data_IF_931221395610
#
_entry.id   IF_931221395610
#
_cell.length_a   1.000
_cell.length_b   1.000
_cell.length_c   1.000
_cell.angle_alpha   90.00
_cell.angle_beta   90.00
_cell.angle_gamma   90.00
#
_symmetry.space_group_name_H-M   'P 1'
#
loop_
_entity.id
_entity.type
_entity.pdbx_description
1 polymer ?
#
# COMPACT_ATOMS: atom_id res chain seq x y z
N UNK A 1 -2.66 -0.33 2.80
CA UNK A 1 -3.64 -0.99 3.60
C UNK A 1 -3.91 0.24 4.76
N UNK A 2 -2.73 0.84 5.01
CA UNK A 2 -3.36 1.89 5.75
C UNK A 2 -4.09 3.45 5.69
N UNK A 3 -3.97 3.86 3.92
CA UNK A 3 -4.36 4.66 3.71
C UNK A 3 -6.48 4.48 3.58
N UNK A 4 -6.62 2.91 3.25
CA UNK A 4 -8.11 2.44 3.07
C UNK A 4 -8.81 2.71 4.36
N UNK A 5 -7.79 1.79 5.50
CA UNK A 5 -8.78 0.58 6.66
C UNK A 5 -8.20 1.41 7.91
N UNK A 6 -7.08 2.89 7.60
CA UNK A 6 -7.21 3.54 9.33
C UNK A 6 -5.97 2.79 10.04
N UNK A 7 -5.43 2.17 9.56
CA UNK A 7 -4.54 1.13 10.74
C UNK A 7 -3.57 1.94 10.95
N UNK A 8 -3.10 3.30 10.96
CA UNK A 8 -1.55 4.47 10.96
C UNK A 8 -2.30 5.39 11.57
N UNK A 9 -1.78 5.91 11.84
CA UNK A 9 -1.94 7.76 12.65
C UNK A 9 -2.15 8.95 11.09
N UNK A 10 -3.09 9.45 11.75
CA UNK A 10 -3.64 10.45 10.63
C UNK A 10 -2.89 11.36 9.12
N UNK A 11 -1.29 11.63 9.85
CA UNK A 11 -0.36 12.28 9.07
C UNK A 11 0.00 10.89 7.92
N UNK A 12 -0.05 9.70 8.63
CA UNK A 12 0.26 8.83 7.29
C UNK A 12 -0.62 8.21 6.42
N UNK A 13 -1.71 7.94 7.27
CA UNK A 13 -2.90 7.71 6.18
C UNK A 13 -3.36 9.35 5.20
N UNK A 14 -3.46 10.10 5.18
CA UNK A 14 -3.38 11.37 4.55
C UNK A 14 -2.14 11.57 3.20
N UNK A 15 -1.15 10.87 3.65
CA UNK A 15 0.04 11.00 3.15
C UNK A 15 -0.19 9.99 2.02
N UNK A 16 -0.73 8.67 2.37
CA UNK A 16 -0.70 7.87 1.63
C UNK A 16 -1.79 7.77 0.47
N UNK A 17 -2.98 8.33 1.37
CA UNK A 17 -4.31 8.70 0.30
C UNK A 17 -3.66 9.79 -0.63
N UNK A 18 -3.00 10.25 -0.57
CA UNK A 18 -2.57 11.79 -1.39
C UNK A 18 -1.63 10.60 -2.73
N UNK A 19 -0.84 10.33 -2.13
CA UNK A 19 0.10 9.05 -3.36
C UNK A 19 -1.08 8.05 -4.11
N UNK A 20 -2.00 7.63 -3.33
CA UNK A 20 -3.36 7.23 -4.31
C UNK A 20 -4.24 8.14 -5.34
N UNK A 21 -4.37 8.90 -5.17
CA UNK A 21 -4.57 10.33 -5.99
C UNK A 21 -3.49 10.87 -7.04
N UNK A 22 -2.59 10.87 -6.99
CA UNK A 22 -1.47 11.34 -7.49
C UNK A 22 -1.13 10.36 -8.26
N UNK A 23 -1.44 9.11 -8.37
CA UNK A 23 -1.31 7.40 -8.94
C UNK A 23 -2.25 7.93 -10.25
N UNK A 24 -3.14 7.97 -9.85
CA UNK A 24 -4.33 8.11 -10.65
C UNK A 24 -4.67 8.99 -11.81
N UNK A 25 -4.33 10.36 -10.72
CA UNK A 25 -4.12 11.66 -11.90
C UNK A 25 -2.57 11.61 -12.71
N UNK A 26 -1.45 11.00 -12.50
CA UNK A 26 -0.42 11.00 -13.29
C UNK A 26 -0.80 9.69 -14.43
N UNK A 27 -1.77 8.53 -14.13
CA UNK A 27 -1.89 7.65 -15.17
C UNK A 27 -3.01 8.17 -16.04
N UNK A 28 -3.34 8.82 -15.35
CA UNK A 28 -4.28 9.96 -16.81
C UNK A 28 -3.85 11.09 -17.68
N UNK A 29 -3.45 11.68 -17.02
CA UNK A 29 -2.51 12.68 -17.79
C UNK A 29 -1.17 12.50 -18.50
N UNK A 30 -0.76 11.40 -18.60
CA UNK A 30 0.16 10.78 -19.51
C UNK A 30 -0.26 9.81 -19.94
N UNK A 31 -1.26 9.12 -19.97
CA UNK A 31 -1.75 8.22 -20.75
C UNK A 31 -1.56 8.32 -22.63
N UNK A 32 -1.76 9.39 -23.47
CA UNK A 32 -1.28 9.73 -24.59
C UNK A 32 0.70 9.66 -24.83
N UNK A 33 1.23 9.89 -23.54
CA UNK A 33 2.64 9.75 -23.72
C UNK A 33 3.15 8.12 -23.93
N UNK A 34 1.91 7.20 -23.74
CA UNK A 34 2.24 5.95 -23.85
C UNK A 34 3.14 5.55 -22.08
N UNK A 35 3.18 6.53 -21.46
CA UNK A 35 3.41 6.11 -19.40
C UNK A 35 2.56 5.31 -18.88
N UNK A 36 2.50 4.61 -18.20
CA UNK A 36 1.73 3.64 -17.24
C UNK A 36 2.33 4.08 -15.57
N UNK A 37 1.27 4.43 -14.33
CA UNK A 37 1.45 4.45 -13.29
C UNK A 37 0.34 4.06 -13.32
N UNK A 38 0.78 3.23 -11.91
CA UNK A 38 0.59 1.88 -10.56
C UNK A 38 1.14 2.30 -9.49
N UNK A 39 0.53 1.53 -8.40
CA UNK A 39 0.86 1.68 -7.28
C UNK A 39 0.47 0.29 -6.54
N UNK A 40 1.24 -0.31 -5.30
CA UNK A 40 1.09 -1.02 -4.75
C UNK A 40 0.74 -0.84 -3.61
N UNK A 41 -0.24 -1.45 -3.12
CA UNK A 41 -0.91 -1.35 -1.34
C UNK A 41 -0.31 -2.64 -0.66
N UNK A 42 0.81 -2.83 -0.42
CA UNK A 42 1.35 -3.52 0.70
C UNK A 42 0.33 -3.79 1.87
N UNK A 43 0.04 -4.92 2.37
CA UNK A 43 -0.18 -5.00 4.21
C UNK A 43 1.10 -4.76 4.41
N UNK A 44 1.13 -6.22 5.81
CA UNK A 44 2.26 -6.12 6.69
C UNK A 44 3.02 -7.26 5.99
N UNK A 45 4.57 -6.22 6.31
CA UNK A 45 5.53 -7.15 4.93
C UNK A 45 6.69 -7.06 5.97
N UNK A 46 7.59 -8.38 6.35
CA UNK A 46 8.44 -8.15 6.83
C UNK A 46 9.84 -7.32 6.88
N UNK A 47 9.95 -6.57 7.34
CA UNK A 47 11.05 -5.41 7.18
C UNK A 47 11.83 -4.69 8.35
N UNK A 48 12.46 -3.67 8.56
CA UNK A 48 13.47 -3.24 9.29
C UNK A 48 12.70 -1.98 10.33
N UNK A 49 11.53 -1.79 9.23
CA UNK A 49 10.79 -0.25 9.76
C UNK A 49 10.29 -0.72 11.90
N UNK A 50 10.04 -1.74 12.38
CA UNK A 50 10.11 -1.99 13.66
C UNK A 50 11.14 -1.60 14.22
N UNK A 51 12.78 -1.88 14.09
CA UNK A 51 13.78 -1.17 14.40
C UNK A 51 13.83 0.16 14.96
N UNK A 52 13.17 0.70 14.21
CA UNK A 52 13.28 2.43 13.58
C UNK A 52 11.98 3.29 14.20
N UNK A 53 11.37 2.22 14.55
CA UNK A 53 9.79 3.01 15.00
C UNK A 53 9.60 3.38 16.19
N UNK A 54 9.14 5.36 16.48
CA UNK A 54 9.24 5.40 17.86
C UNK A 54 8.16 5.02 18.49
N UNK A 55 8.11 4.50 20.09
CA UNK A 55 7.16 4.00 20.79
C UNK A 55 6.15 4.98 20.03
N UNK A 56 4.62 3.92 19.79
CA UNK A 56 2.97 4.29 19.63
C UNK A 56 2.95 5.11 20.35
N UNK A 57 2.10 6.24 20.51
CA UNK A 57 0.97 7.10 21.46
C UNK A 57 0.06 6.43 21.78
N UNK A 58 0.04 5.83 23.04
CA UNK A 58 -0.86 4.61 23.80
C UNK A 58 -2.30 5.34 23.21
N UNK A 59 -2.53 6.14 23.52
CA UNK A 59 -4.28 6.52 22.90
C UNK A 59 -4.31 6.43 21.08
N UNK A 60 -3.56 6.92 20.87
CA UNK A 60 -3.61 5.98 19.23
C UNK A 60 -3.46 4.99 19.01
N UNK A 61 -2.86 4.34 19.48
CA UNK A 61 -2.43 2.66 19.06
C UNK A 61 -3.43 2.26 19.33
N UNK A 62 -3.84 1.74 20.92
CA UNK A 62 -5.29 1.19 21.76
C UNK A 62 -5.86 1.26 20.84
N UNK A 63 -6.32 2.45 19.56
CA UNK A 63 -7.90 2.04 18.60
C UNK A 63 -7.60 1.54 17.50
N UNK A 64 -6.42 1.86 16.68
CA UNK A 64 -5.93 1.10 15.63
C UNK A 64 -5.76 -0.27 16.04
N UNK A 65 -4.99 -0.79 16.69
CA UNK A 65 -4.70 -1.64 17.09
C UNK A 65 -5.65 -3.29 16.81
N UNK A 66 -6.39 -2.66 17.44
CA UNK A 66 -7.85 -3.64 17.10
C UNK A 66 -8.09 -4.21 15.85
N UNK A 67 -7.70 -3.46 15.22
CA UNK A 67 -7.61 -3.91 13.80
C UNK A 67 -6.36 -4.58 12.94
N UNK A 68 -5.13 -4.33 13.92
CA UNK A 68 -4.10 -5.80 13.56
C UNK A 68 -4.50 -6.67 13.95
N UNK A 69 -5.57 -6.91 14.71
CA UNK A 69 -5.81 -8.92 15.37
C UNK A 69 -6.24 -9.46 13.95
N UNK A 70 -6.77 -9.19 12.62
CA UNK A 70 -7.14 -10.55 12.09
C UNK A 70 -5.97 -9.84 10.81
N UNK A 71 -5.07 -9.28 11.01
CA UNK A 71 -3.78 -9.68 10.16
C UNK A 71 -3.44 -10.56 9.92
N UNK A 72 -3.07 -10.99 8.86
CA UNK A 72 -2.69 -12.60 7.95
C UNK A 72 -0.83 -12.79 8.28
N UNK A 73 -0.69 -13.78 8.33
CA UNK A 73 1.20 -13.29 8.45
C UNK A 73 1.55 -13.09 7.60
N UNK A 74 2.79 -12.12 7.77
CA UNK A 74 3.36 -11.09 7.62
C UNK A 74 3.81 -12.13 6.09
N UNK A 75 3.73 -11.06 4.86
CA UNK A 75 4.73 -11.20 3.39
C UNK A 75 5.96 -11.00 4.21
N UNK A 76 7.32 -11.66 3.07
CA UNK A 76 7.88 -11.39 2.45
C UNK A 76 8.40 -10.17 1.50
N UNK A 77 9.34 -9.62 1.28
CA UNK A 77 10.17 -8.63 0.61
C UNK A 77 9.12 -8.75 -0.95
N UNK A 78 10.20 -10.21 -1.01
CA UNK A 78 9.71 -10.76 -2.74
C UNK A 78 8.13 -10.69 -2.61
N UNK A 79 7.16 -11.15 -1.90
CA UNK A 79 6.01 -11.12 -2.62
C UNK A 79 5.94 -9.58 -2.68
N UNK A 80 6.05 -8.39 -2.79
CA UNK A 80 6.05 -7.30 -3.51
C UNK A 80 6.79 -7.18 -4.19
N UNK A 81 7.74 -7.69 -4.86
CA UNK A 81 8.52 -6.98 -6.01
C UNK A 81 8.05 -8.28 -6.84
N UNK A 82 7.68 -9.26 -6.72
CA UNK A 82 6.94 -9.95 -7.82
C UNK A 82 5.75 -9.12 -8.56
N UNK A 83 5.28 -8.84 -7.51
CA UNK A 83 3.62 -7.76 -7.94
C UNK A 83 4.53 -6.79 -8.45
N UNK A 84 5.50 -6.03 -8.29
CA UNK A 84 6.00 -4.45 -9.16
C UNK A 84 6.77 -5.34 -10.33
N UNK A 85 7.45 -6.37 -10.40
CA UNK A 85 7.63 -6.32 -11.37
C UNK A 85 7.00 -7.05 -12.56
N UNK A 86 5.95 -7.65 -12.34
CA UNK A 86 4.68 -7.57 -13.49
C UNK A 86 3.96 -6.07 -13.44
N UNK A 87 3.59 -4.89 -12.55
CA UNK A 87 3.45 -3.90 -12.97
C UNK A 87 4.32 -2.91 -14.42
N UNK A 88 5.61 -3.32 -13.47
CA UNK A 88 6.50 -2.67 -14.70
C UNK A 88 6.91 -3.43 -16.14
N UNK A 89 6.26 -4.70 -16.29
CA UNK A 89 6.40 -5.63 -17.32
C UNK A 89 5.70 -5.13 -18.74
N UNK A 90 5.35 -5.85 -19.59
CA UNK A 90 4.80 -5.31 -20.81
C UNK A 90 3.23 -6.68 -21.00
N UNK A 91 3.90 -7.59 -19.54
CA UNK A 91 2.35 -8.57 -19.26
C UNK A 91 1.50 -7.60 -18.54
N UNK A 92 1.70 -6.42 -18.10
CA UNK A 92 0.76 -5.42 -17.49
C UNK A 92 0.49 -4.15 -18.70
N UNK A 93 0.80 -4.12 -19.64
CA UNK A 93 0.34 -3.24 -20.39
C UNK A 93 -0.64 -2.34 -20.97
N UNK A 94 -1.78 -3.04 -20.03
CA UNK A 94 -3.06 -2.91 -20.07
C UNK A 94 -3.62 -2.22 -18.86
N UNK A 95 -2.64 -2.38 -18.03
CA UNK A 95 -3.20 -1.81 -16.66
C UNK A 95 -2.51 -0.83 -16.43
N UNK A 96 -3.39 0.15 -16.06
CA UNK A 96 -3.03 2.03 -15.59
C UNK A 96 -3.53 2.71 -14.74
N UNK A 97 -3.02 3.33 -13.74
CA UNK A 97 -3.91 3.98 -12.72
C UNK A 97 -4.50 2.97 -11.35
N UNK A 98 -4.03 1.53 -11.80
CA UNK A 98 -4.11 0.68 -10.52
C UNK A 98 -4.06 1.07 -8.90
N UNK A 99 -4.49 0.77 -8.07
CA UNK A 99 -3.83 0.35 -7.22
C UNK A 99 -3.59 -1.21 -6.31
N UNK A 100 -2.99 -2.04 -7.08
CA UNK A 100 -2.50 -3.41 -6.37
C UNK A 100 -2.59 -3.55 -5.06
N UNK A 101 -3.45 -3.99 -4.06
CA UNK A 101 -3.57 -4.27 -3.02
C UNK A 101 -2.33 -5.86 -3.25
N UNK A 102 -1.71 -5.59 -2.21
CA UNK A 102 -0.63 -6.92 -1.84
C UNK A 102 -0.64 -7.26 -0.49
N UNK A 103 -1.87 -7.91 0.23
CA UNK A 103 -1.88 -8.03 1.84
C UNK A 103 -2.16 -9.38 2.24
N UNK A 104 -2.32 -10.43 1.43
CA UNK A 104 -2.72 -11.42 1.78
C UNK A 104 -4.19 -11.45 2.25
N UNK A 105 -4.72 -10.84 1.43
CA UNK A 105 -6.60 -10.83 2.00
C UNK A 105 -6.88 -10.14 3.10
N UNK A 106 -5.64 -9.32 3.55
CA UNK A 106 -6.47 -8.20 4.76
C UNK A 106 -7.38 -7.48 4.76
N UNK A 107 -7.97 -6.93 3.83
CA UNK A 107 -8.46 -5.65 2.97
C UNK A 107 -9.86 -6.63 2.00
N UNK A 108 -9.47 -7.41 2.34
CA UNK A 108 -10.56 -8.67 1.17
C UNK A 108 -12.52 -8.44 2.08
N UNK A 109 -12.23 -7.89 2.57
CA UNK A 109 -13.95 -7.69 3.65
C UNK A 109 -14.62 -6.07 2.75
#
# INVERSE_FOLDING_TARGET
>A
VGAAHQTAGVAYCASKAALTAATKNTAYMYLEKGIRCNAIAPGGVVTEIPLVMPTPDEFGFGRSSALLTHAPELGMPENIAEAALFLASDESRFVNGTILTCDGGWTAF
#
